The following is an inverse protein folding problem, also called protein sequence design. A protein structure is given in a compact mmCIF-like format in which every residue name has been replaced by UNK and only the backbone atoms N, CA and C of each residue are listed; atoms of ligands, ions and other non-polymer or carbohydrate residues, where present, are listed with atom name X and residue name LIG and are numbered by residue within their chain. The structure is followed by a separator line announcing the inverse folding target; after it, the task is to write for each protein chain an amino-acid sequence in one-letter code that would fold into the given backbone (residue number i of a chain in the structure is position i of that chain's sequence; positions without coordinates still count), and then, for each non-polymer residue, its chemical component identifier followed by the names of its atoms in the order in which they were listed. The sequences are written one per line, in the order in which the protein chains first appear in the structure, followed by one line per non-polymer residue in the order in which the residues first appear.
data_IF_251132494190
#
_entry.id   IF_251132494190
#
_cell.length_a   1.000
_cell.length_b   1.000
_cell.length_c   1.000
_cell.angle_alpha   90.00
_cell.angle_beta   90.00
_cell.angle_gamma   90.00
#
_symmetry.space_group_name_H-M   'P 1'
#
loop_
_entity.id
_entity.type
_entity.pdbx_description
1 polymer ?
#
# COMPACT_ATOMS: atom_id res chain seq x y z
N UNK A 1 -10.61 -13.87 -6.18
CA UNK A 1 -9.60 -12.91 -4.74
C UNK A 1 -7.99 -13.24 -5.45
N UNK A 2 -7.52 -12.15 -5.38
CA UNK A 2 -5.84 -12.52 -5.56
C UNK A 2 -5.34 -11.96 -4.15
N UNK A 3 -4.13 -13.34 -4.12
CA UNK A 3 -3.83 -13.18 -3.04
C UNK A 3 -2.14 -12.59 -3.69
N UNK A 4 -1.91 -11.37 -3.03
CA UNK A 4 -0.50 -10.60 -3.50
C UNK A 4 0.52 -10.68 -1.94
N UNK A 5 1.28 -11.80 -2.34
CA UNK A 5 2.75 -11.89 -1.37
C UNK A 5 3.72 -10.95 -1.38
N UNK A 6 3.80 -10.07 -0.58
CA UNK A 6 4.91 -9.00 -0.99
C UNK A 6 5.76 -9.03 0.25
N UNK A 7 7.29 -9.61 -0.63
CA UNK A 7 8.51 -9.33 0.17
C UNK A 7 9.25 -8.04 0.53
N UNK A 8 9.57 -7.22 1.27
CA UNK A 8 9.92 -6.19 0.87
C UNK A 8 11.47 -5.89 1.49
N UNK A 9 12.27 -5.79 1.10
CA UNK A 9 13.63 -5.67 1.42
C UNK A 9 14.39 -3.44 2.06
N UNK A 10 13.74 -2.82 1.13
CA UNK A 10 13.51 -1.90 1.98
C UNK A 10 12.70 -1.36 2.55
N UNK A 11 13.21 -1.32 4.18
CA UNK A 11 12.62 -0.92 5.70
C UNK A 11 11.34 0.29 5.19
N UNK A 12 9.79 0.50 5.51
CA UNK A 12 9.04 1.53 5.83
C UNK A 12 8.48 1.18 4.46
N UNK A 13 9.12 0.89 3.47
CA UNK A 13 8.52 0.68 2.14
C UNK A 13 7.04 -0.27 2.14
N UNK A 14 6.96 -1.58 3.11
CA UNK A 14 6.07 -2.76 3.01
C UNK A 14 5.20 -2.22 3.27
N UNK A 15 4.97 -1.39 4.54
CA UNK A 15 3.83 -1.31 5.58
C UNK A 15 3.16 0.02 4.38
N UNK A 16 4.26 0.75 3.52
CA UNK A 16 3.06 2.08 3.03
C UNK A 16 2.62 1.12 1.68
N UNK A 17 3.50 0.55 1.08
CA UNK A 17 2.44 -0.69 -0.04
C UNK A 17 1.46 -1.11 0.69
N UNK A 18 1.26 -1.97 1.96
CA UNK A 18 -0.18 -2.14 2.83
C UNK A 18 -0.72 -0.93 2.84
N UNK A 19 -0.25 -0.17 2.99
CA UNK A 19 -1.57 0.93 3.45
C UNK A 19 -2.47 1.41 1.36
N UNK A 20 -1.45 1.34 0.70
CA UNK A 20 -1.80 1.37 -0.99
C UNK A 20 -3.00 0.19 -1.12
N UNK A 21 -2.48 -1.09 -0.60
CA UNK A 21 -3.35 -1.69 -1.16
C UNK A 21 -4.99 -1.71 -0.28
N UNK A 22 -4.80 -1.56 1.11
CA UNK A 22 -6.16 -1.40 2.15
C UNK A 22 -7.02 0.35 1.42
N UNK A 23 -6.37 1.23 0.82
CA UNK A 23 -6.84 2.37 0.24
C UNK A 23 -7.76 1.58 -1.11
N UNK A 24 -7.29 0.29 -1.76
CA UNK A 24 -7.47 -0.10 -3.30
C UNK A 24 -8.64 -0.91 -3.00
N UNK A 25 -8.15 -2.03 -2.02
CA UNK A 25 -9.64 -2.35 -1.64
C UNK A 25 -10.87 -1.49 -0.78
N UNK A 26 -10.92 -0.47 -0.38
CA UNK A 26 -11.46 0.72 0.30
C UNK A 26 -12.28 0.89 -1.04
N UNK A 27 -11.60 1.79 -1.82
CA UNK A 27 -12.20 2.02 -3.08
C UNK A 27 -12.58 1.50 -4.29
N UNK A 28 -12.12 -0.23 -4.16
CA UNK A 28 -13.20 -0.43 -5.14
C UNK A 28 -14.22 -1.23 -4.49
N UNK A 29 -14.56 -1.86 -3.08
CA UNK A 29 -15.37 -1.68 -2.76
C UNK A 29 -16.57 -0.72 -2.63
N UNK A 30 -16.07 0.45 -2.57
CA UNK A 30 -16.70 1.57 -2.68
C UNK A 30 -17.87 1.85 -4.25
N UNK A 31 -16.85 1.21 -5.45
CA UNK A 31 -17.21 0.95 -6.74
C UNK A 31 -18.30 0.22 -7.03
N UNK A 32 -17.69 -1.11 -6.46
CA UNK A 32 -18.14 -2.26 -6.80
C UNK A 32 -19.47 -2.68 -5.99
N UNK A 33 -18.91 -2.81 -4.61
CA UNK A 33 -20.26 -3.46 -3.77
C UNK A 33 -21.53 -3.07 -4.12
N UNK A 34 -22.55 -4.05 -3.71
CA UNK A 34 -24.01 -3.86 -3.87
C UNK A 34 -24.55 -4.66 -2.71
N UNK A 35 -25.89 -4.13 -2.11
CA UNK A 35 -26.59 -4.67 -1.21
C UNK A 35 -26.59 -6.43 -1.74
N UNK A 36 -26.60 -7.09 -0.39
CA UNK A 36 -26.14 -8.51 -0.40
C UNK A 36 -25.44 -9.17 -1.61
N UNK A 37 -23.86 -8.06 -2.08
CA UNK A 37 -23.06 -8.29 -3.30
C UNK A 37 -21.76 -7.86 -2.49
N UNK A 38 -21.26 -8.49 -1.73
CA UNK A 38 -19.93 -7.70 -1.33
C UNK A 38 -18.67 -8.74 -2.01
N UNK A 39 -18.11 -8.21 -3.06
CA UNK A 39 -17.09 -8.90 -4.00
C UNK A 39 -16.00 -8.42 -3.58
N UNK A 40 -15.62 -6.84 -2.95
CA UNK A 40 -14.57 -6.83 -2.39
C UNK A 40 -14.19 -6.46 -0.70
N UNK A 41 -14.09 -7.48 -0.16
CA UNK A 41 -13.64 -7.80 1.48
C UNK A 41 -13.35 -8.39 1.95
N UNK A 42 -11.89 -8.03 1.55
CA UNK A 42 -10.33 -8.84 1.95
C UNK A 42 -9.68 -7.42 2.95
N UNK A 43 -9.16 -8.41 3.97
CA UNK A 43 -8.08 -7.44 4.17
C UNK A 43 -6.62 -7.43 4.37
N UNK A 44 -5.89 -6.60 4.74
CA UNK A 44 -4.21 -6.17 4.12
C UNK A 44 -3.76 -6.32 5.46
N UNK A 45 -2.82 -7.65 5.51
CA UNK A 45 -2.37 -7.51 6.49
C UNK A 45 -0.53 -7.73 6.28
N UNK A 46 0.18 -7.25 7.13
CA UNK A 46 1.86 -6.70 7.00
C UNK A 46 2.83 -6.99 8.59
N UNK A 47 3.79 -7.30 8.36
CA UNK A 47 4.93 -7.74 9.53
C UNK A 47 5.59 -6.75 9.06
N UNK A 48 5.89 -6.02 10.36
CA UNK A 48 7.26 -5.13 10.45
C UNK A 48 7.86 -4.95 11.74
N UNK A 49 9.10 -5.01 11.83
CA UNK A 49 9.72 -4.79 13.06
C UNK A 49 10.50 -3.49 13.23
N UNK A 50 11.06 -2.94 14.11
CA UNK A 50 11.56 -1.46 14.76
C UNK A 50 11.82 -0.97 14.12
N UNK A 51 12.91 -1.18 13.03
CA UNK A 51 13.72 -0.38 12.07
C UNK A 51 12.35 0.24 10.88
N UNK A 52 11.67 -0.67 10.48
CA UNK A 52 10.61 -0.03 9.83
C UNK A 52 9.77 1.19 10.32
N UNK A 53 9.56 1.02 11.77
CA UNK A 53 9.19 2.29 12.44
C UNK A 53 9.81 3.07 13.02
N UNK A 54 11.41 3.46 12.86
CA UNK A 54 12.05 4.23 12.58
C UNK A 54 12.41 5.20 11.14
N UNK A 55 11.59 4.15 9.94
CA UNK A 55 12.04 4.92 8.97
C UNK A 55 10.66 6.32 8.49
N UNK A 56 11.27 7.05 8.12
CA UNK A 56 10.29 8.47 8.29
C UNK A 56 9.07 8.58 7.27
N UNK A 57 8.72 7.03 6.32
CA UNK A 57 8.09 7.38 5.29
C UNK A 57 6.77 6.37 6.48
N UNK A 58 7.02 5.26 7.41
CA UNK A 58 6.10 4.93 8.09
C UNK A 58 5.12 5.92 8.66
N UNK A 59 5.97 7.02 9.38
CA UNK A 59 4.98 8.12 9.69
C UNK A 59 4.08 8.85 8.58
N UNK A 60 4.64 8.93 7.48
CA UNK A 60 3.24 9.50 6.18
C UNK A 60 2.38 8.64 6.35
N UNK A 61 3.07 7.19 5.87
CA UNK A 61 1.97 6.31 5.36
C UNK A 61 0.84 6.32 6.80
N UNK A 62 1.08 5.79 7.68
CA UNK A 62 0.02 5.16 8.87
C UNK A 62 -0.51 5.91 9.57
N UNK A 63 -0.26 7.97 9.70
CA UNK A 63 -0.68 8.99 9.91
C UNK A 63 -2.09 9.29 8.47
N UNK A 64 -1.46 8.90 7.15
CA UNK A 64 -2.78 8.65 5.88
C UNK A 64 -3.91 7.74 5.98
N UNK A 65 -3.03 6.60 6.36
CA UNK A 65 -4.33 5.27 7.28
C UNK A 65 -5.14 5.67 7.79
N UNK A 66 -4.62 6.36 9.31
CA UNK A 66 -5.54 6.70 10.01
C UNK A 66 -6.68 7.76 9.51
N UNK A 67 -6.31 8.73 9.08
CA UNK A 67 -6.74 9.95 8.31
C UNK A 67 -8.17 8.97 7.13
N UNK A 68 -7.96 8.23 6.24
CA UNK A 68 -8.83 7.21 5.63
C UNK A 68 -9.24 6.36 6.39
N UNK A 69 -9.30 6.13 7.39
CA UNK A 69 -9.55 5.21 8.32
C UNK A 69 -9.58 3.83 7.61
N UNK A 70 -8.96 3.26 7.55
CA UNK A 70 -8.44 2.30 6.65
C UNK A 70 -8.76 0.75 7.47
N UNK A 71 -9.72 0.84 7.49
CA UNK A 71 -10.43 -0.37 8.86
C UNK A 71 -9.89 -1.65 8.81
N UNK A 72 -9.36 -2.51 7.52
CA UNK A 72 -9.10 -3.55 6.73
C UNK A 72 -7.58 -3.91 7.16
N UNK A 73 -6.99 -2.67 7.57
CA UNK A 73 -5.42 -2.88 7.23
C UNK A 73 -5.13 -3.35 8.63
N UNK A 74 -4.34 -4.18 8.91
CA UNK A 74 -3.65 -4.99 10.21
C UNK A 74 -2.55 -5.12 10.12
N UNK A 75 -1.69 -4.03 10.90
CA UNK A 75 -0.25 -4.51 11.40
C UNK A 75 0.30 -5.14 12.14
N UNK A 76 1.14 -6.21 12.43
CA UNK A 76 1.48 -7.14 12.98
C UNK A 76 3.06 -6.35 13.55
N UNK A 77 3.56 -6.10 14.36
CA UNK A 77 4.40 -5.22 14.94
C UNK A 77 5.13 -6.05 15.99
N UNK A 78 6.81 -6.53 15.32
CA UNK A 78 7.26 -7.74 15.92
C UNK A 78 8.22 -6.55 17.06
N UNK A 79 7.86 -6.29 18.12
CA UNK A 79 8.29 -5.54 18.92
C UNK A 79 9.30 -6.11 19.57
N UNK A 80 10.56 -6.63 19.79
CA UNK A 80 12.06 -7.13 19.96
C UNK A 80 12.87 -6.45 20.71
N UNK A 81 13.17 -5.03 20.04
CA UNK A 81 13.88 -3.86 20.67
C UNK A 81 15.49 -4.23 20.33
N UNK A 82 15.58 -4.71 19.39
CA UNK A 82 16.66 -5.37 18.50
C UNK A 82 17.20 -5.09 17.39
N UNK A 83 17.95 -4.22 16.98
CA UNK A 83 18.15 -4.29 15.16
C UNK A 83 20.37 -4.58 15.21
N UNK A 84 20.44 -4.55 13.69
CA UNK A 84 21.70 -5.11 13.37
C UNK A 84 22.68 -4.63 14.41
N UNK A 85 22.55 -3.21 15.45
CA UNK A 85 23.46 -2.68 16.04
C UNK A 85 23.01 -2.81 17.59
N UNK A 86 22.23 -3.88 17.74
CA UNK A 86 22.17 -4.06 18.76
C UNK A 86 20.74 -3.41 19.62
N UNK A 87 20.58 -3.45 20.70
CA UNK A 87 19.35 -3.18 21.62
C UNK A 87 19.22 -1.40 21.29
N UNK A 88 18.15 -1.25 20.68
CA UNK A 88 17.57 0.16 20.17
C UNK A 88 17.44 1.51 20.78
N UNK A 89 17.29 0.67 22.13
CA UNK A 89 16.83 1.84 23.19
C UNK A 89 17.95 3.52 23.42
N UNK A 90 18.81 3.17 22.51
CA UNK A 90 19.65 4.43 22.58
C UNK A 90 19.98 5.38 21.77
N UNK A 91 18.87 5.29 20.57
CA UNK A 91 18.20 5.60 19.42
C UNK A 91 16.96 5.58 19.11
N UNK A 92 16.12 4.82 19.80
CA UNK A 92 14.73 3.92 19.54
C UNK A 92 14.03 4.33 21.03
N UNK A 93 13.33 5.15 21.40
CA UNK A 93 12.82 5.12 22.76
C UNK A 93 11.11 5.94 22.13
N UNK A 94 10.80 5.68 21.41
CA UNK A 94 9.54 6.21 20.97
C UNK A 94 8.86 5.54 21.35
N UNK A 95 7.11 5.75 21.90
CA UNK A 95 6.33 4.97 22.26
C UNK A 95 5.32 4.48 21.24
N UNK A 96 5.84 3.83 20.56
CA UNK A 96 5.28 3.01 19.54
C UNK A 96 3.72 3.33 19.40
N UNK A 97 3.13 2.80 20.59
CA UNK A 97 1.97 2.54 20.95
C UNK A 97 1.18 3.81 20.75
N UNK A 98 1.38 4.56 21.71
CA UNK A 98 0.89 6.18 21.66
C UNK A 98 0.71 6.96 20.46
N UNK A 99 1.85 6.59 19.69
CA UNK A 99 1.98 7.23 18.17
C UNK A 99 1.18 6.96 17.30
N UNK A 100 0.50 5.70 16.97
CA UNK A 100 -0.49 4.85 15.91
C UNK A 100 -1.87 5.83 17.09
N UNK A 101 -2.31 5.73 18.29
CA UNK A 101 -3.55 5.71 18.53
C UNK A 101 -3.02 7.41 18.42
N UNK A 102 -2.36 8.15 18.56
CA UNK A 102 -2.26 9.76 17.80
C UNK A 102 -3.38 9.98 16.41
N UNK A 103 -2.23 8.57 15.33
CA UNK A 103 -2.81 8.45 14.21
C UNK A 103 -4.15 8.38 13.89
N UNK A 104 -5.03 7.82 14.84
CA UNK A 104 -6.46 7.26 14.82
C UNK A 104 -6.65 5.94 14.58
N UNK A 105 -5.55 5.16 14.71
CA UNK A 105 -4.96 3.63 14.60
C UNK A 105 -5.89 2.94 16.10
N UNK A 106 -6.36 1.60 15.91
CA UNK A 106 -6.68 0.89 16.88
C UNK A 106 -5.45 0.01 17.19
N UNK A 107 -5.47 -0.17 19.00
CA UNK A 107 -3.46 -0.58 19.20
C UNK A 107 -4.25 -2.00 20.12
N UNK A 108 -3.43 -2.68 19.73
CA UNK A 108 -3.51 -3.94 20.66
C UNK A 108 -1.93 -4.28 21.17
N UNK A 109 -2.00 -4.79 22.39
CA UNK A 109 -0.80 -5.01 22.80
C UNK A 109 -0.65 -6.63 23.05
N UNK A 110 -0.35 -7.78 22.72
CA UNK A 110 -0.20 -8.36 23.32
C UNK A 110 1.39 -9.18 23.48
N UNK A 111 1.58 -10.26 24.20
CA UNK A 111 3.14 -11.17 23.95
C UNK A 111 2.79 -11.92 23.00
N UNK A 112 3.95 -11.41 22.09
CA UNK A 112 3.96 -12.08 20.77
C UNK A 112 4.43 -13.71 20.63
N UNK A 113 4.69 -14.60 22.14
CA UNK A 113 4.48 -15.34 21.85
C UNK A 113 3.49 -16.16 22.26
N UNK A 114 2.73 -15.89 22.80
CA UNK A 114 0.90 -16.37 23.28
C UNK A 114 0.36 -16.09 21.98
N UNK A 115 0.37 -17.76 21.10
CA UNK A 115 -0.37 -17.91 19.89
C UNK A 115 -1.89 -17.81 20.40
N UNK A 116 -2.71 -17.85 21.05
CA UNK A 116 -4.05 -17.90 21.28
C UNK A 116 -4.46 -16.27 21.85
N UNK A 117 -3.29 -15.22 22.16
CA UNK A 117 -3.26 -13.80 22.56
C UNK A 117 -3.07 -13.25 21.22
N UNK A 118 -2.32 -13.57 20.29
CA UNK A 118 -2.01 -13.00 18.85
C UNK A 118 -3.58 -13.35 18.13
N UNK A 119 -3.91 -14.62 18.36
CA UNK A 119 -5.42 -15.08 17.48
C UNK A 119 -6.30 -14.21 17.85
N UNK A 120 -6.51 -13.64 19.35
CA UNK A 120 -7.84 -13.26 19.53
C UNK A 120 -7.58 -11.51 19.30
N UNK A 121 -6.45 -11.30 19.24
CA UNK A 121 -5.83 -9.90 18.70
C UNK A 121 -6.19 -9.18 16.99
N UNK A 122 -5.94 -10.44 16.50
CA UNK A 122 -6.09 -10.41 15.20
C UNK A 122 -8.05 -10.49 14.78
N UNK A 123 -8.73 -11.19 15.53
CA UNK A 123 -10.41 -11.70 15.40
C UNK A 123 -10.66 -10.17 15.61
N UNK A 124 -10.06 -9.53 16.97
CA UNK A 124 -10.59 -8.31 17.16
C UNK A 124 -10.35 -6.89 16.33
N UNK A 125 -9.18 -7.27 15.57
CA UNK A 125 -8.76 -6.77 14.79
C UNK A 125 -9.92 -6.46 13.20
N UNK A 126 -10.12 -7.58 12.55
CA UNK A 126 -10.94 -7.97 12.20
C UNK A 126 -12.01 -7.22 12.09
N UNK A 127 -12.77 -7.28 13.19
CA UNK A 127 -13.86 -6.44 13.83
C UNK A 127 -13.72 -4.95 14.05
N UNK A 128 -13.09 -4.69 13.88
CA UNK A 128 -12.80 -3.03 13.58
C UNK A 128 -13.69 -2.49 12.28
N UNK A 129 -14.52 -1.52 12.67
CA UNK A 129 -15.67 -1.11 12.05
C UNK A 129 -14.63 0.65 10.97
N UNK A 130 -13.91 1.12 12.07
CA UNK A 130 -13.25 3.11 11.16
C UNK A 130 -12.27 2.78 11.63
N UNK A 131 -11.32 1.85 11.86
CA UNK A 131 -9.88 2.11 11.94
C UNK A 131 -9.11 0.64 11.69
N UNK A 132 -7.86 1.31 11.24
CA UNK A 132 -6.91 0.19 11.07
C UNK A 132 -6.36 -0.03 12.18
N UNK A 133 -5.70 -1.69 12.42
CA UNK A 133 -5.39 -1.86 13.49
C UNK A 133 -4.07 -2.20 13.56
N UNK A 134 -2.93 -2.04 14.81
CA UNK A 134 -1.82 -2.37 15.24
C UNK A 134 -1.60 -2.86 16.55
N UNK A 135 -1.19 -4.59 16.31
CA UNK A 135 -0.71 -5.53 17.23
C UNK A 135 0.90 -5.15 17.47
N UNK A 136 0.72 -4.71 18.53
CA UNK A 136 1.86 -4.76 18.96
C UNK A 136 2.69 -6.10 20.03
N UNK A 137 3.13 -6.71 19.42
CA UNK A 137 3.64 -7.94 19.54
C UNK A 137 5.05 -7.88 20.33
N UNK A 138 5.12 -8.26 21.72
CA UNK A 138 6.32 -8.45 22.36
C UNK A 138 6.78 -9.57 22.24
N UNK A 139 8.07 -9.64 21.47
CA UNK A 139 8.49 -10.84 21.04
C UNK A 139 10.21 -10.66 21.81
N UNK A 140 11.03 -11.92 21.70
CA UNK A 140 12.19 -12.55 21.65
C UNK A 140 12.56 -12.71 20.49
N UNK A 141 13.67 -11.70 19.66
CA UNK A 141 14.56 -12.63 18.65
C UNK A 141 15.22 -13.87 19.08
N UNK A 142 15.31 -14.84 18.21
CA UNK A 142 15.81 -15.47 18.56
C UNK A 142 15.59 -16.66 19.25
N UNK A 143 14.42 -16.47 19.69
CA UNK A 143 13.35 -17.26 19.99
C UNK A 143 14.01 -18.64 20.65
N UNK A 144 14.17 -19.30 21.82
CA UNK A 144 14.62 -20.88 21.90
C UNK A 144 16.12 -20.81 21.32
N UNK A 145 16.94 -20.08 21.10
CA UNK A 145 18.19 -20.64 21.06
C UNK A 145 19.00 -19.70 22.06
N UNK A 146 19.62 -20.57 22.74
CA UNK A 146 20.56 -20.16 24.48
C UNK A 146 21.21 -19.15 24.26
N UNK A 147 22.12 -18.89 23.19
CA UNK A 147 23.17 -17.91 23.02
C UNK A 147 22.98 -17.09 22.48
N UNK A 148 21.81 -16.73 21.65
CA UNK A 148 21.87 -16.00 20.64
C UNK A 148 20.18 -15.25 20.98
N UNK A 149 19.67 -15.39 21.60
CA UNK A 149 18.32 -14.69 21.89
C UNK A 149 18.63 -13.66 22.22
N UNK A 150 17.57 -12.29 21.68
CA UNK A 150 17.97 -10.67 22.15
C UNK A 150 19.65 -10.30 22.38
N UNK A 151 19.89 -11.03 20.92
CA UNK A 151 21.46 -10.44 20.56
C UNK A 151 20.97 -9.83 19.31
N UNK A 152 22.18 -8.95 18.75
CA UNK A 152 22.35 -8.32 17.18
C UNK A 152 22.51 -9.70 16.51
N UNK A 153 23.29 -10.54 16.69
CA UNK A 153 23.94 -11.93 16.18
C UNK A 153 22.71 -12.76 15.77
N UNK A 154 21.99 -12.95 16.04
CA UNK A 154 20.16 -13.17 16.18
C UNK A 154 19.12 -12.40 14.71
N UNK A 155 19.62 -11.37 14.53
CA UNK A 155 19.18 -10.34 13.76
C UNK A 155 19.65 -10.50 12.25
N UNK A 156 21.29 -10.49 12.42
CA UNK A 156 22.13 -10.47 11.44
C UNK A 156 22.86 -11.72 10.39
N UNK A 157 23.49 -12.21 11.51
CA UNK A 157 23.76 -13.43 11.39
C UNK A 157 23.31 -15.04 11.38
N UNK A 158 23.71 -15.92 10.62
CA UNK A 158 23.53 -17.12 11.13
C UNK A 158 23.87 -17.72 12.06
N UNK A 159 23.10 -18.85 12.65
CA UNK A 159 23.10 -19.55 14.06
C UNK A 159 24.13 -19.92 14.03
N UNK A 160 24.47 -20.86 13.50
CA UNK A 160 25.77 -21.63 13.00
C UNK A 160 25.28 -23.52 13.49
N UNK A 161 26.04 -24.07 13.37
CA UNK A 161 25.66 -25.77 13.62
C UNK A 161 25.56 -25.61 15.37
N UNK A 162 26.51 -25.51 15.56
CA UNK A 162 26.44 -25.80 16.82
C UNK A 162 25.16 -24.75 17.84
N UNK A 163 25.28 -23.83 17.98
CA UNK A 163 23.97 -23.03 18.24
C UNK A 163 22.00 -23.76 17.36
N UNK A 164 22.19 -24.15 16.05
CA UNK A 164 21.40 -24.91 15.88
C UNK A 164 21.14 -25.97 16.13
N UNK A 165 22.08 -26.59 16.88
CA UNK A 165 21.66 -28.32 17.93
C UNK A 165 21.58 -28.14 19.33
N UNK A 166 22.07 -26.70 20.08
CA UNK A 166 21.45 -26.44 21.19
C UNK A 166 20.06 -25.82 21.09
N UNK A 167 19.81 -24.98 20.20
CA UNK A 167 18.31 -24.49 19.60
C UNK A 167 17.41 -25.54 19.75
N UNK A 168 17.66 -26.54 18.84
CA UNK A 168 16.55 -27.79 18.31
C UNK A 168 16.71 -28.43 19.73
N UNK A 169 17.38 -28.78 20.79
CA UNK A 169 17.14 -29.52 21.82
C UNK A 169 16.27 -28.42 22.95
N UNK A 170 16.64 -27.56 22.92
CA UNK A 170 15.85 -26.34 23.49
C UNK A 170 14.53 -26.01 23.16
N UNK A 171 14.27 -25.87 22.13
CA UNK A 171 12.47 -26.19 21.40
C UNK A 171 12.30 -27.64 21.14
N UNK A 172 12.90 -28.64 21.95
CA UNK A 172 12.27 -30.06 21.93
C UNK A 172 12.04 -30.66 20.05
N UNK A 173 12.73 -29.74 18.83
CA UNK A 173 12.88 -30.65 17.85
C UNK A 173 13.94 -31.84 17.37
N UNK A 174 13.53 -32.82 17.55
CA UNK A 174 14.05 -34.33 17.79
C UNK A 174 14.29 -34.66 15.49
N UNK A 175 13.62 -33.80 14.62
CA UNK A 175 13.57 -34.24 13.74
C UNK A 175 15.31 -33.46 12.89
N UNK A 176 15.73 -34.53 11.79
CA UNK A 176 16.77 -33.91 11.19
C UNK A 176 16.51 -32.61 10.11
N UNK A 177 17.58 -32.38 9.84
CA UNK A 177 17.33 -30.96 9.01
C UNK A 177 16.47 -31.22 7.93
N UNK A 178 15.46 -29.90 7.54
CA UNK A 178 14.56 -30.36 5.92
C UNK A 178 13.51 -31.04 6.24
N UNK A 179 13.90 -32.27 7.60
CA UNK A 179 12.46 -33.25 7.75
C UNK A 179 11.60 -32.59 8.44
N UNK A 180 10.45 -32.62 8.16
CA UNK A 180 8.96 -31.99 8.56
C UNK A 180 8.58 -33.05 8.45
N UNK A 181 7.47 -33.40 9.94
CA UNK A 181 6.33 -34.80 10.33
C UNK A 181 5.32 -34.48 9.25
N UNK A 182 5.04 -35.38 8.85
CA UNK A 182 3.32 -35.51 8.35
C UNK A 182 2.33 -34.29 8.95
N UNK A 183 2.63 -34.96 10.06
CA UNK A 183 1.19 -34.19 11.13
C UNK A 183 1.53 -32.57 10.99
N UNK A 184 2.73 -32.25 11.12
CA UNK A 184 2.46 -30.87 10.64
C UNK A 184 2.07 -29.85 8.99
N UNK A 185 2.67 -30.87 8.39
CA UNK A 185 2.26 -30.96 7.09
C UNK A 185 0.99 -30.71 7.08
N UNK A 186 0.11 -31.23 7.50
CA UNK A 186 -1.38 -31.97 7.88
C UNK A 186 -1.96 -30.44 8.53
N UNK A 187 -1.50 -30.36 9.31
CA UNK A 187 -1.79 -29.30 10.96
C UNK A 187 -1.76 -28.03 9.64
N UNK A 188 -1.03 -27.18 8.66
CA UNK A 188 -0.72 -26.46 7.78
C UNK A 188 -1.28 -26.41 6.73
N UNK A 189 -1.87 -27.75 6.18
CA UNK A 189 -2.22 -27.66 4.95
C UNK A 189 -3.62 -26.77 4.74
N UNK A 190 -3.69 -25.65 4.46
CA UNK A 190 -5.25 -24.74 4.05
C UNK A 190 -5.85 -25.00 3.08
N UNK A 191 -5.38 -25.74 1.77
CA UNK A 191 -5.87 -26.46 0.66
C UNK A 191 -7.65 -26.38 0.55
N UNK A 192 -8.14 -27.31 1.78
CA UNK A 192 -9.30 -27.47 1.60
C UNK A 192 -10.44 -26.07 1.86
N UNK A 193 -9.51 -25.35 3.24
CA UNK A 193 -9.73 -24.50 3.36
C UNK A 193 -10.33 -23.19 2.76
N UNK A 194 -9.03 -22.83 1.89
CA UNK A 194 -8.83 -22.25 0.79
C UNK A 194 -9.80 -21.87 -0.29
N UNK A 195 -10.03 -23.41 -0.84
CA UNK A 195 -10.47 -23.97 -1.99
C UNK A 195 -12.54 -23.58 -1.31
N UNK A 196 -12.62 -23.93 0.03
CA UNK A 196 -13.72 -23.26 0.21
C UNK A 196 -14.43 -22.04 0.15
N UNK A 197 -13.27 -21.39 0.49
CA UNK A 197 -13.30 -19.59 0.29
C UNK A 197 -13.69 -19.09 -0.76
N UNK A 198 -12.57 -19.82 -1.78
CA UNK A 198 -12.47 -19.28 -3.34
C UNK A 198 -14.24 -19.59 -3.82
N UNK A 199 -14.12 -20.60 -3.57
CA UNK A 199 -15.88 -21.14 -4.45
C UNK A 199 -17.10 -20.29 -3.85
N UNK A 200 -17.08 -20.66 -2.12
CA UNK A 200 -17.76 -19.11 -1.58
C UNK A 200 -17.67 -17.86 -2.26
N UNK A 201 -16.52 -17.45 -2.62
CA UNK A 201 -16.39 -15.75 -3.18
C UNK A 201 -16.88 -16.01 -4.94
N UNK A 202 -16.36 -16.98 -6.07
CA UNK A 202 -16.91 -17.37 -6.93
C UNK A 202 -18.76 -17.74 -7.15
N UNK A 203 -19.56 -18.14 -5.94
CA UNK A 203 -20.60 -18.16 -6.22
C UNK A 203 -21.33 -16.69 -6.19
N UNK A 204 -20.74 -15.94 -4.86
CA UNK A 204 -21.18 -15.00 -4.75
C UNK A 204 -20.99 -13.84 -5.93
N UNK A 205 -19.82 -13.89 -6.65
CA UNK A 205 -19.17 -13.05 -8.03
C UNK A 205 -20.86 -13.49 -9.11
N UNK A 206 -21.06 -14.86 -8.89
CA UNK A 206 -21.99 -15.27 -9.96
C UNK A 206 -23.43 -14.70 -10.09
N UNK A 207 -23.90 -14.71 -8.55
CA UNK A 207 -24.99 -13.87 -7.98
C UNK A 207 -24.68 -12.53 -8.78
N UNK A 208 -23.60 -12.03 -8.39
CA UNK A 208 -23.88 -10.31 -9.07
C UNK A 208 -23.78 -10.29 -10.53
N UNK A 209 -23.17 -11.12 -10.73
CA UNK A 209 -22.93 -10.86 -12.21
C UNK A 209 -24.36 -10.89 -12.76
N UNK A 210 -25.33 -12.10 -12.29
CA UNK A 210 -26.44 -11.70 -12.65
C UNK A 210 -27.48 -10.56 -12.81
N UNK A 211 -27.13 -10.07 -11.35
CA UNK A 211 -27.61 -8.86 -11.10
C UNK A 211 -27.43 -7.39 -11.81
N UNK A 212 -25.94 -7.25 -11.72
CA UNK A 212 -25.11 -6.24 -12.05
C UNK A 212 -24.36 -6.79 -13.34
N UNK A 213 -24.56 -7.71 -14.40
CA UNK A 213 -23.87 -7.34 -15.49
C UNK A 213 -22.51 -6.67 -16.04
N UNK A 214 -22.72 -4.94 -15.92
CA UNK A 214 -22.39 -3.92 -16.47
C UNK A 214 -21.06 -4.14 -15.40
N UNK A 215 -21.52 -3.95 -14.26
CA UNK A 215 -20.51 -3.40 -13.05
C UNK A 215 -19.63 -4.81 -13.21
N UNK A 216 -19.98 -6.09 -13.16
CA UNK A 216 -18.87 -7.33 -13.12
C UNK A 216 -18.34 -7.51 -14.16
N UNK A 217 -18.90 -7.10 -15.26
CA UNK A 217 -17.38 -7.03 -16.66
C UNK A 217 -16.65 -6.54 -16.64
N UNK A 218 -16.56 -4.57 -16.07
CA UNK A 218 -15.94 -3.86 -15.73
C UNK A 218 -15.06 -3.96 -14.63
N UNK A 219 -15.67 -5.01 -13.25
CA UNK A 219 -14.72 -5.25 -12.30
C UNK A 219 -13.71 -6.56 -13.09
N UNK A 220 -13.66 -7.30 -13.53
CA UNK A 220 -13.32 -7.92 -14.36
C UNK A 220 -11.86 -7.87 -15.53
N UNK A 221 -12.20 -6.79 -16.30
CA UNK A 221 -11.59 -5.75 -16.83
C UNK A 221 -10.70 -4.92 -16.21
N UNK A 222 -11.02 -4.14 -15.01
CA UNK A 222 -10.04 -3.48 -14.37
C UNK A 222 -8.80 -4.39 -13.47
N UNK A 223 -9.66 -5.45 -13.11
CA UNK A 223 -8.63 -6.75 -12.39
C UNK A 223 -7.62 -7.65 -13.03
N UNK A 224 -8.29 -7.56 -14.84
CA UNK A 224 -7.48 -8.41 -15.54
C UNK A 224 -6.51 -6.96 -15.47
N UNK A 225 -6.39 -6.17 -15.24
CA UNK A 225 -5.54 -4.42 -15.82
C UNK A 225 -5.13 -4.42 -17.56
N UNK A 226 -6.80 -4.85 -17.97
CA UNK A 226 -7.14 -4.09 -19.38
C UNK A 226 -7.75 -3.01 -19.79
N UNK A 227 -7.20 -2.02 -20.76
CA UNK A 227 -7.75 -0.70 -20.63
C UNK A 227 -9.30 -0.99 -21.71
N UNK A 228 -9.88 0.07 -21.45
CA UNK A 228 -11.35 0.26 -22.27
C UNK A 228 -11.08 -0.10 -23.42
N UNK A 229 -12.21 -0.71 -24.34
CA UNK A 229 -11.77 -0.84 -25.50
C UNK A 229 -11.76 0.12 -26.72
N UNK A 230 -12.36 1.05 -25.86
CA UNK A 230 -12.08 2.53 -26.62
C UNK A 230 -11.10 3.39 -26.66
N UNK A 231 -9.80 2.74 -25.95
CA UNK A 231 -8.61 3.53 -25.10
C UNK A 231 -7.72 4.02 -26.59
N UNK A 232 -7.48 3.68 -27.54
CA UNK A 232 -6.97 4.04 -28.41
C UNK A 232 -7.68 5.33 -29.61
N UNK A 233 -8.98 5.05 -29.49
CA UNK A 233 -9.76 5.85 -30.05
C UNK A 233 -9.44 7.13 -29.41
N UNK A 234 -9.65 7.24 -28.19
CA UNK A 234 -9.25 8.19 -27.30
C UNK A 234 -8.31 9.18 -26.95
N UNK A 235 -7.30 8.35 -26.90
CA UNK A 235 -5.85 8.83 -27.42
C UNK A 235 -5.88 9.66 -28.91
N UNK A 236 -6.18 8.85 -29.57
CA UNK A 236 -5.97 9.54 -31.52
C UNK A 236 -7.39 10.87 -31.29
N UNK A 237 -8.44 10.76 -30.62
CA UNK A 237 -9.45 11.88 -30.74
C UNK A 237 -8.34 13.38 -29.69
N UNK A 238 -7.81 13.08 -28.70
CA UNK A 238 -7.16 14.24 -28.05
C UNK A 238 -6.03 14.37 -28.48
N UNK A 239 -5.35 13.75 -29.46
CA UNK A 239 -3.99 14.25 -30.15
C UNK A 239 -4.78 15.18 -31.01
N UNK A 240 -5.63 14.64 -31.60
CA UNK A 240 -6.42 15.24 -33.30
C UNK A 240 -7.20 16.55 -32.56
N UNK A 241 -7.66 16.73 -30.90
CA UNK A 241 -8.16 18.06 -30.27
C UNK A 241 -7.14 18.63 -30.31
N UNK A 242 -5.49 18.10 -29.67
CA UNK A 242 -4.85 19.56 -29.08
C UNK A 242 -4.55 19.86 -30.26
N UNK A 243 -4.20 18.86 -31.39
CA UNK A 243 -3.38 19.18 -32.46
C UNK A 243 -3.86 20.89 -33.61
N UNK A 244 -5.68 20.06 -33.82
CA UNK A 244 -6.37 21.39 -34.30
C UNK A 244 -6.47 22.69 -33.69
N UNK A 245 -6.72 22.28 -32.24
CA UNK A 245 -7.02 23.97 -31.02
C UNK A 245 -5.28 24.74 -31.48
N UNK A 246 -4.29 24.01 -31.68
CA UNK A 246 -2.93 24.70 -31.66
C UNK A 246 -2.29 25.24 -31.10
N UNK A 247 -2.90 25.38 -29.52
CA UNK A 247 -2.82 26.63 -28.30
C UNK A 247 -1.15 25.92 -27.78
N UNK A 248 -0.54 27.46 -27.39
CA UNK A 248 0.27 27.58 -26.74
C UNK A 248 0.15 27.35 -25.46
N UNK A 249 0.99 26.83 -24.56
CA UNK A 249 0.25 26.30 -23.15
C UNK A 249 1.64 25.79 -22.55
N UNK A 250 1.49 25.76 -21.19
CA UNK A 250 2.89 25.80 -20.28
C UNK A 250 2.63 24.25 -19.97
N UNK A 251 4.38 23.14 -20.38
CA UNK A 251 4.41 21.88 -20.15
C UNK A 251 2.94 20.98 -19.16
N UNK A 252 3.19 21.58 -18.07
CA UNK A 252 1.42 21.02 -17.08
C UNK A 252 0.12 21.06 -17.36
N UNK A 253 -0.12 22.33 -18.08
CA UNK A 253 -1.47 22.33 -18.93
C UNK A 253 -1.61 21.66 -19.94
N UNK A 254 -0.59 21.23 -20.61
CA UNK A 254 -0.62 20.39 -22.16
C UNK A 254 -0.60 18.91 -20.86
N UNK A 255 0.52 18.05 -19.55
CA UNK A 255 -0.17 17.02 -18.97
C UNK A 255 -1.76 17.18 -18.79
N UNK A 256 -2.08 18.35 -17.89
CA UNK A 256 -3.55 18.41 -17.35
C UNK A 256 -4.86 18.02 -18.51
N UNK A 257 -4.56 19.02 -19.86
CA UNK A 257 -5.45 18.60 -21.55
C UNK A 257 -5.19 17.30 -21.49
N UNK A 258 -4.34 16.28 -21.73
CA UNK A 258 -4.30 14.70 -21.64
C UNK A 258 -4.91 14.29 -20.62
N UNK A 259 -4.80 14.70 -19.37
CA UNK A 259 -5.47 13.73 -18.16
C UNK A 259 -7.07 14.08 -18.40
N UNK A 260 -7.70 15.40 -18.53
CA UNK A 260 -8.79 15.97 -18.85
C UNK A 260 -9.45 14.60 -19.97
N UNK A 261 -8.92 14.02 -20.50
CA UNK A 261 -9.32 13.58 -22.40
C UNK A 261 -9.39 11.74 -21.45
N UNK A 262 -8.05 11.23 -20.93
CA UNK A 262 -7.92 10.16 -20.23
C UNK A 262 -8.95 9.74 -19.04
N UNK A 263 -9.00 10.86 -18.29
CA UNK A 263 -9.74 10.08 -17.01
C UNK A 263 -11.26 10.02 -17.29
N UNK A 264 -11.20 10.85 -18.52
CA UNK A 264 -12.80 10.92 -18.36
C UNK A 264 -13.36 9.31 -19.35
N UNK A 265 -12.19 8.79 -19.79
CA UNK A 265 -12.37 7.35 -20.59
C UNK A 265 -11.72 6.39 -19.64
N UNK A 266 -11.11 6.37 -18.84
CA UNK A 266 -10.31 5.11 -18.12
C UNK A 266 -10.34 5.42 -16.59
N UNK A 267 -12.08 4.99 -16.15
CA UNK A 267 -12.59 5.17 -14.62
C UNK A 267 -11.59 4.58 -13.86
N UNK A 268 -10.72 3.67 -13.84
CA UNK A 268 -9.53 3.27 -13.35
C UNK A 268 -7.69 4.36 -12.89
N UNK A 269 -8.47 5.07 -14.03
CA UNK A 269 -7.11 6.15 -13.54
C UNK A 269 -7.33 7.00 -11.84
N UNK A 270 -6.49 7.14 -11.18
CA UNK A 270 -6.66 7.26 -9.53
C UNK A 270 -5.60 8.08 -9.40
N UNK A 271 -6.11 9.80 -9.48
CA UNK A 271 -4.91 10.70 -9.47
C UNK A 271 -4.82 11.18 -7.78
N UNK A 272 -3.53 11.91 -7.78
CA UNK A 272 -3.38 12.66 -6.91
C UNK A 272 -2.17 13.44 -6.77
N UNK A 273 -1.71 14.22 -5.73
CA UNK A 273 -0.63 14.99 -5.25
C UNK A 273 -0.08 15.10 -4.25
N UNK A 274 1.23 15.48 -3.72
CA UNK A 274 1.80 15.75 -2.83
C UNK A 274 1.52 17.03 -2.22
N UNK A 275 0.67 17.68 -1.93
CA UNK A 275 -0.11 18.58 -1.47
C UNK A 275 0.50 20.38 -2.89
N UNK A 276 0.36 19.84 -4.03
CA UNK A 276 0.87 20.42 -5.09
C UNK A 276 -0.15 20.49 -6.35
N UNK A 277 -1.34 19.94 -5.92
CA UNK A 277 -2.73 20.13 -7.38
C UNK A 277 -2.66 21.11 -8.11
N UNK A 278 -2.92 22.05 -7.68
CA UNK A 278 -2.61 23.43 -8.30
C UNK A 278 -1.45 23.81 -9.21
N UNK A 279 -0.61 23.46 -8.86
CA UNK A 279 0.62 23.64 -9.27
C UNK A 279 0.95 22.76 -10.26
N UNK A 280 0.72 21.30 -10.08
CA UNK A 280 1.11 20.39 -10.96
C UNK A 280 -0.18 20.18 -12.03
N UNK A 281 -1.18 20.54 -11.63
CA UNK A 281 -2.33 20.18 -12.37
C UNK A 281 -2.64 18.87 -12.38
N UNK A 282 -2.67 18.02 -11.87
CA UNK A 282 -3.24 16.80 -10.99
C UNK A 282 -4.34 16.28 -11.55
N UNK A 283 -5.08 17.26 -11.40
CA UNK A 283 -6.31 17.10 -11.00
C UNK A 283 -7.39 17.49 -12.32
N UNK A 284 -8.34 16.65 -12.71
CA UNK A 284 -9.13 17.23 -14.01
C UNK A 284 -11.13 16.86 -13.45
N UNK A 285 -11.64 17.83 -14.00
CA UNK A 285 -13.17 17.76 -13.92
C UNK A 285 -14.06 16.15 -13.97
N UNK A 286 -13.03 15.40 -13.92
CA UNK A 286 -13.84 13.69 -14.17
C UNK A 286 -13.12 13.04 -12.28
N UNK A 287 -12.11 14.10 -12.24
CA UNK A 287 -11.67 13.22 -10.95
C UNK A 287 -11.90 14.23 -9.78
N UNK A 288 -13.23 14.07 -8.73
CA UNK A 288 -13.57 14.36 -7.84
C UNK A 288 -12.48 14.01 -6.20
N UNK A 289 -11.90 14.96 -5.67
CA UNK A 289 -11.50 14.47 -4.32
C UNK A 289 -12.05 13.39 -3.81
N UNK A 290 -11.02 12.40 -3.46
CA UNK A 290 -11.34 11.10 -2.45
C UNK A 290 -11.76 11.76 -1.25
N UNK A 291 -12.98 11.57 -0.39
CA UNK A 291 -13.36 11.63 0.99
C UNK A 291 -13.61 10.14 1.58
N UNK A 292 -13.15 10.74 3.37
CA UNK A 292 -14.11 9.28 3.63
C UNK A 292 -14.41 10.03 5.25
N UNK A 293 -15.88 9.98 5.75
CA UNK A 293 -16.49 10.46 6.46
C UNK A 293 -16.18 9.81 7.95
N UNK A 294 -16.71 10.50 9.12
CA UNK A 294 -16.30 10.22 10.24
C UNK A 294 -16.75 8.34 10.85
N UNK A 295 -17.46 7.52 9.75
CA UNK A 295 -17.34 6.38 9.96
C UNK A 295 -16.80 5.57 8.77
N UNK A 296 -15.93 5.86 8.47
CA UNK A 296 -15.27 5.15 7.17
C UNK A 296 -15.48 4.85 6.15
N UNK A 297 -16.52 5.20 5.90
CA UNK A 297 -17.35 5.44 4.33
C UNK A 297 -16.71 6.44 3.30
N UNK A 298 -16.60 5.98 2.24
CA UNK A 298 -16.34 6.76 1.18
C UNK A 298 -17.11 7.66 0.64
N UNK A 299 -17.11 8.89 0.30
CA UNK A 299 -18.14 9.92 -0.02
C UNK A 299 -17.97 10.12 -1.24
N UNK A 300 -19.89 9.66 -1.51
CA UNK A 300 -19.56 10.83 -3.15
C UNK A 300 -19.87 12.07 -2.99
N UNK A 301 -19.58 13.08 -4.06
CA UNK A 301 -19.17 14.42 -4.28
C UNK A 301 -21.28 14.48 -4.26
N UNK A 302 -21.44 15.82 -5.06
CA UNK A 302 -22.53 16.46 -4.78
C UNK A 302 -23.41 16.12 -6.41
N UNK A 303 -22.74 15.70 -6.84
CA UNK A 303 -23.07 14.59 -8.47
C UNK A 303 -22.74 13.12 -8.52
N UNK A 304 -22.87 12.80 -7.26
CA UNK A 304 -22.88 11.27 -6.88
C UNK A 304 -21.83 10.37 -7.40
N UNK A 305 -20.74 11.57 -7.69
CA UNK A 305 -19.39 10.64 -7.78
C UNK A 305 -18.21 10.15 -7.13
N UNK A 306 -17.83 8.93 -7.23
CA UNK A 306 -16.93 8.80 -5.73
C UNK A 306 -15.45 9.43 -6.31
N UNK A 307 -14.81 9.54 -5.26
CA UNK A 307 -13.43 10.45 -5.55
C UNK A 307 -12.60 9.61 -6.11
N UNK A 308 -11.97 10.14 -7.05
CA UNK A 308 -10.67 9.83 -8.01
C UNK A 308 -9.32 10.30 -7.64
N UNK A 309 -9.13 11.48 -7.25
CA UNK A 309 -7.90 12.37 -6.57
C UNK A 309 -7.90 12.81 -5.03
N UNK A 310 -6.64 11.84 -4.66
CA UNK A 310 -5.96 11.87 -3.63
C UNK A 310 -5.01 13.07 -3.12
N UNK A 311 -5.30 13.58 -2.24
CA UNK A 311 -4.84 14.77 -1.69
C UNK A 311 -3.51 13.38 -0.41
N UNK A 312 -2.83 13.78 -0.98
CA UNK A 312 -1.26 12.81 -0.14
C UNK A 312 -0.80 14.35 0.99
N UNK A 313 -1.36 15.28 1.18
CA UNK A 313 -0.05 15.69 1.64
C UNK A 313 1.06 16.16 1.79
N UNK A 314 2.21 17.36 2.14
CA UNK A 314 3.18 17.21 1.62
C UNK A 314 4.34 15.46 2.18
N UNK A 315 3.92 15.27 1.51
CA UNK A 315 4.56 13.40 1.34
C UNK A 315 4.64 12.66 -0.30
N UNK A 316 6.04 13.20 -0.04
CA UNK A 316 6.45 12.76 -1.92
C UNK A 316 6.96 11.54 -1.78
N UNK A 317 7.25 10.40 -0.65
CA UNK A 317 7.53 9.38 -0.66
C UNK A 317 6.75 8.22 -0.24
N UNK A 318 5.70 9.42 0.86
CA UNK A 318 4.33 7.76 1.09
C UNK A 318 3.59 7.86 -0.20
N UNK A 319 3.45 9.31 -0.69
CA UNK A 319 2.96 9.00 -2.38
C UNK A 319 3.25 7.63 -2.84
N UNK A 320 4.40 8.08 -3.15
CA UNK A 320 4.67 7.37 -4.53
C UNK A 320 5.13 5.60 -3.85
N UNK A 321 5.12 5.59 -2.81
CA UNK A 321 4.88 4.24 -2.17
C UNK A 321 3.68 3.56 -2.19
N UNK A 322 2.41 4.26 -1.63
CA UNK A 322 1.33 4.37 -1.66
C UNK A 322 0.74 3.88 -3.13
N UNK A 323 1.07 4.57 -4.06
CA UNK A 323 0.73 4.23 -5.22
C UNK A 323 1.45 3.08 -6.04
N UNK A 324 3.03 2.66 -5.12
CA UNK A 324 3.44 1.28 -5.42
C UNK A 324 2.27 0.20 -5.26
N UNK A 325 1.64 0.34 -3.70
CA UNK A 325 0.98 -0.48 -3.39
C UNK A 325 -0.51 -0.88 -3.64
N UNK A 326 -1.19 0.51 -4.40
CA UNK A 326 -2.39 0.67 -5.27
C UNK A 326 -2.16 -0.03 -6.93
N UNK A 327 -1.01 -0.12 -7.47
CA UNK A 327 -1.08 -0.58 -8.31
C UNK A 327 -1.06 -2.33 -8.46
N UNK A 328 0.32 -2.68 -7.18
CA UNK A 328 0.42 -3.98 -6.65
C UNK A 328 -1.04 -4.76 -6.36
N UNK A 329 -2.07 -4.47 -5.79
CA UNK A 329 -3.47 -4.35 -5.12
C UNK A 329 -4.18 -4.99 -7.02
N UNK A 330 -3.70 -3.90 -7.90
CA UNK A 330 -4.74 -4.20 -9.09
C UNK A 330 -6.16 -3.50 -8.77
N UNK A 331 -6.59 -3.25 -10.08
CA UNK A 331 -8.12 -2.62 -10.33
C UNK A 331 -8.36 -1.05 -10.54
N UNK A 332 -6.64 -0.47 -10.53
CA UNK A 332 -6.36 0.73 -10.63
C UNK A 332 -5.36 0.98 -11.42
N UNK A 333 -5.11 2.57 -12.02
CA UNK A 333 -3.90 2.89 -12.41
C UNK A 333 -3.51 3.95 -11.67
N UNK A 334 -2.59 4.32 -11.11
CA UNK A 334 -2.18 5.22 -10.39
C UNK A 334 -1.42 6.12 -10.31
N UNK A 335 -2.07 7.79 -10.41
CA UNK A 335 -0.79 8.73 -11.12
C UNK A 335 -0.68 9.84 -9.78
N UNK A 336 0.74 10.09 -10.08
CA UNK A 336 0.74 11.05 -8.13
C UNK A 336 1.89 12.27 -8.83
N UNK A 337 1.40 13.88 -8.71
CA UNK A 337 2.19 14.62 -8.74
C UNK A 337 2.92 14.88 -7.83
N UNK A 338 4.13 15.89 -8.18
CA UNK A 338 5.05 16.93 -7.43
C UNK A 338 6.15 17.21 -8.33
N UNK A 339 6.98 18.59 -7.82
CA UNK A 339 8.56 19.07 -8.76
C UNK A 339 8.97 17.78 -8.81
N UNK A 340 9.25 18.12 -9.86
CA UNK A 340 10.62 17.00 -10.63
C UNK A 340 11.56 17.00 -9.30
N UNK A 341 12.24 17.96 -9.23
CA UNK A 341 13.06 18.19 -7.83
C UNK A 341 12.75 17.66 -6.91
N UNK A 342 11.69 17.50 -6.16
CA UNK A 342 10.92 16.75 -5.21
C UNK A 342 10.85 15.21 -5.90
N UNK A 343 11.16 14.37 -6.81
CA UNK A 343 11.73 13.12 -6.75
C UNK A 343 12.75 12.47 -5.82
N UNK A 344 13.65 13.79 -5.90
CA UNK A 344 14.65 13.26 -4.88
C UNK A 344 13.92 12.63 -3.18
N UNK A 345 13.32 13.21 -2.89
CA UNK A 345 12.57 12.40 -1.78
C UNK A 345 11.79 11.20 -1.61
N UNK A 346 11.03 11.09 -3.20
CA UNK A 346 10.10 9.59 -3.76
C UNK A 346 11.16 8.57 -4.36
N UNK A 347 12.64 9.09 -4.41
CA UNK A 347 13.37 8.11 -5.29
C UNK A 347 13.20 7.08 -5.03
N UNK A 348 12.86 6.60 -3.65
CA UNK A 348 13.40 4.65 -3.44
C UNK A 348 12.23 4.58 -3.85
N UNK A 349 11.08 4.96 -3.74
CA UNK A 349 9.90 4.46 -4.13
C UNK A 349 9.60 3.89 -5.80
N UNK A 350 10.03 5.12 -6.91
CA UNK A 350 10.09 4.92 -8.04
C UNK A 350 10.76 3.98 -8.47
N UNK A 351 12.32 3.62 -7.80
CA UNK A 351 12.98 2.65 -8.21
C UNK A 351 12.67 1.06 -7.84
N UNK A 352 11.58 1.02 -7.10
CA UNK A 352 10.99 0.24 -6.43
C UNK A 352 9.53 -0.39 -7.22
N UNK A 353 8.82 0.75 -7.82
CA UNK A 353 7.74 0.85 -8.75
C UNK A 353 9.14 0.01 -10.90
N UNK A 354 9.50 0.31 -10.79
CA UNK A 354 10.53 -0.17 -11.64
C UNK A 354 11.26 -1.68 -11.16
N UNK A 355 11.54 -1.80 -10.15
CA UNK A 355 11.97 -3.36 -10.08
C UNK A 355 10.71 -4.57 -9.96
N UNK A 356 9.78 -3.39 -9.41
CA UNK A 356 8.49 -4.62 -9.37
C UNK A 356 7.78 -4.51 -10.63
N UNK A 357 8.46 -3.63 -11.60
CA UNK A 357 7.54 -3.54 -13.11
C UNK A 357 5.52 -3.20 -12.99
N UNK A 358 5.87 -2.63 -11.94
CA UNK A 358 4.16 -2.20 -11.35
C UNK A 358 4.00 -0.46 -12.14
N UNK A 359 2.94 -0.25 -13.29
CA UNK A 359 2.48 0.55 -13.88
C UNK A 359 1.58 1.60 -12.47
N UNK A 360 2.59 2.64 -12.47
CA UNK A 360 2.92 3.65 -11.65
C UNK A 360 2.90 5.36 -12.64
N UNK A 361 2.25 5.93 -12.87
CA UNK A 361 2.68 7.53 -13.61
C UNK A 361 2.92 8.66 -12.50
N UNK A 362 4.21 9.09 -12.57
CA UNK A 362 4.73 10.10 -11.83
C UNK A 362 4.61 11.59 -12.87
N UNK A 363 3.93 12.53 -12.14
CA UNK A 363 3.72 13.44 -13.23
C UNK A 363 4.29 14.51 -12.46
N UNK A 364 6.09 14.69 -12.85
CA UNK A 364 6.86 15.68 -12.89
C UNK A 364 6.66 17.24 -13.47
N UNK A 365 6.15 17.96 -12.32
CA UNK A 365 6.63 19.46 -13.22
C UNK A 365 7.10 20.14 -12.91
N UNK A 366 7.75 21.63 -13.72
CA UNK A 366 8.67 22.47 -13.06
C UNK A 366 10.43 21.66 -13.42
N UNK A 367 9.94 21.32 -14.01
CA UNK A 367 11.13 20.46 -14.75
C UNK A 367 12.27 20.95 -15.28
N UNK A 368 12.90 22.11 -15.29
CA UNK A 368 14.11 23.17 -16.14
C UNK A 368 15.06 24.07 -15.32
N UNK A 369 15.75 24.27 -15.41
CA UNK A 369 16.65 25.13 -14.84
C UNK A 369 15.64 26.67 -15.07
N UNK A 370 14.64 26.49 -16.08
CA UNK A 370 14.14 27.62 -16.34
C UNK A 370 13.31 28.50 -15.99
N UNK A 371 12.83 27.49 -14.63
CA UNK A 371 11.83 27.92 -13.60
C UNK A 371 12.57 29.09 -12.64
N UNK A 372 11.91 30.29 -12.95
CA UNK A 372 12.50 31.28 -12.26
C UNK A 372 12.12 31.84 -10.72
N UNK A 373 10.93 31.83 -10.61
CA UNK A 373 10.51 32.49 -9.11
C UNK A 373 10.71 31.97 -8.24
N UNK A 374 10.75 30.30 -8.09
CA UNK A 374 11.09 29.43 -6.96
C UNK A 374 12.51 29.63 -6.66
N UNK A 375 13.29 29.62 -7.55
CA UNK A 375 15.16 29.86 -6.78
C UNK A 375 15.49 28.33 -7.07
N UNK A 376 16.78 28.58 -7.16
CA UNK A 376 17.65 26.76 -6.73
C UNK A 376 17.09 25.95 -6.26
N UNK A 377 16.61 25.56 -5.12
CA UNK A 377 15.58 24.64 -4.53
C UNK A 377 14.65 24.15 -4.52
N UNK A 378 14.40 24.50 -6.11
CA UNK A 378 13.18 23.83 -6.87
C UNK A 378 12.91 23.67 -8.34
N UNK A 379 14.76 24.06 -8.68
CA UNK A 379 15.23 24.15 -10.33
C UNK A 379 16.10 22.62 -9.88
N UNK A 380 15.22 21.88 -11.43
CA UNK A 380 15.64 20.58 -11.78
C UNK A 380 17.18 20.54 -12.53
N UNK A 381 17.91 19.91 -12.38
CA UNK A 381 19.20 19.35 -12.79
C UNK A 381 19.88 18.50 -13.25
N UNK A 382 19.95 17.53 -11.99
CA UNK A 382 20.52 16.39 -12.61
C UNK A 382 19.38 15.20 -12.90
N UNK A 383 18.36 15.69 -12.40
CA UNK A 383 17.01 14.78 -12.35
C UNK A 383 16.73 13.77 -13.21
N UNK A 384 16.41 14.49 -14.60
CA UNK A 384 16.04 13.66 -15.75
C UNK A 384 17.08 12.77 -15.97
N UNK A 385 18.71 13.01 -16.23
CA UNK A 385 19.50 12.38 -16.58
C UNK A 385 19.42 10.76 -14.97
N UNK A 386 19.69 11.45 -13.63
CA UNK A 386 19.44 10.45 -12.73
C UNK A 386 18.42 9.22 -12.97
N UNK A 387 16.93 9.43 -13.20
CA UNK A 387 15.83 8.60 -13.17
C UNK A 387 15.85 8.17 -14.51
N UNK A 388 16.72 7.84 -15.35
CA UNK A 388 16.87 7.29 -16.75
C UNK A 388 17.21 5.84 -16.57
#
# INVERSE_FOLDING_TARGET
MCSSDLTTGPLGQGITNAVGMALAEKLLAADFNRPGHDIVDHHTYVFLGDGCMMEGISHEACALAGAWKLNKLIALYDDNGISIDGKVTPWFIDDTQARFKAYGWQVIAVDGHDVQAVSRAIATAQGSADKPTLIACKTHIGQGSPNRVDTAKAHGEPLGADEIALTRAAIGWPHPPFEVPAEVYADWDAKAKGQAAEQRWHDTFAAYQKAHPALAAEFQRRMAGDLPKHFHQTVLDAVVAAHSKAETVASRKASQLALEALTAAIPELLGGSADLTGSNLTNTSHTPNVRVDLAGRVVQDDQGRLGRHINYGVREFGMAAIMNGVALHGGFIPYGGTFLTFSDYSRNAIRMAALMKQRVVHVFTHDSIGLGEDGPTHQSIEHAASLR
#
